data_IF_981822472372
#
_entry.id   IF_981822472372
#
_cell.length_a   1.000
_cell.length_b   1.000
_cell.length_c   1.000
_cell.angle_alpha   90.00
_cell.angle_beta   90.00
_cell.angle_gamma   90.00
#
_symmetry.space_group_name_H-M   'P 1'
#
loop_
_entity.id
_entity.type
_entity.pdbx_description
1 polymer ?
#
# COMPACT_ATOMS: atom_id res chain seq x y z
N UNK A 1 0.57 -17.35 0.44
CA UNK A 1 0.14 -16.06 1.03
C UNK A 1 -0.11 -15.26 -0.12
N UNK A 2 -1.00 -14.52 -0.74
CA UNK A 2 -1.05 -13.41 -1.37
C UNK A 2 -0.78 -12.13 -1.03
N UNK A 3 -0.21 -11.19 -1.64
CA UNK A 3 -0.03 -9.58 -1.43
C UNK A 3 -0.26 -8.86 -2.63
N UNK A 4 -1.20 -7.78 -2.00
CA UNK A 4 -0.68 -6.62 -3.51
C UNK A 4 -0.87 -5.64 -2.66
N UNK A 5 0.33 -4.62 -3.25
CA UNK A 5 1.27 -3.65 -2.61
C UNK A 5 1.07 -2.11 -4.14
N UNK A 6 1.32 -1.73 -3.05
CA UNK A 6 1.29 -0.09 -3.94
C UNK A 6 2.30 0.31 -2.97
N UNK A 7 2.86 1.44 -3.79
CA UNK A 7 3.88 2.38 -3.17
C UNK A 7 5.04 3.40 -4.23
N UNK A 8 5.51 4.45 -3.42
CA UNK A 8 6.11 5.21 -4.14
C UNK A 8 7.65 5.24 -3.26
N UNK A 9 8.42 6.11 -3.85
CA UNK A 9 10.30 5.71 -2.77
C UNK A 9 9.78 6.09 -0.89
N UNK A 10 8.66 7.02 -0.88
CA UNK A 10 8.63 6.91 0.60
C UNK A 10 7.39 6.05 0.92
N UNK A 11 6.59 5.84 0.53
CA UNK A 11 5.26 5.07 0.67
C UNK A 11 5.30 3.60 -0.09
N UNK A 12 5.11 2.79 1.32
CA UNK A 12 4.82 1.53 1.13
C UNK A 12 3.50 0.88 1.49
N UNK A 13 2.03 0.42 0.73
CA UNK A 13 0.77 0.39 1.32
C UNK A 13 0.61 -1.53 1.10
N UNK A 14 0.57 -2.23 1.85
CA UNK A 14 0.05 -3.68 1.08
C UNK A 14 -1.07 -4.12 1.62
N UNK A 15 -2.02 -4.74 1.07
CA UNK A 15 -2.84 -5.49 1.58
C UNK A 15 -3.49 -7.45 1.13
N UNK A 16 -3.25 -7.80 2.38
CA UNK A 16 -3.71 -9.06 2.22
C UNK A 16 -4.77 -9.57 2.11
N UNK A 17 -4.87 -11.15 1.24
CA UNK A 17 -6.29 -11.78 1.16
C UNK A 17 -7.05 -11.98 2.35
N UNK A 18 -6.47 -11.91 3.54
CA UNK A 18 -7.20 -12.03 4.45
C UNK A 18 -7.92 -10.96 5.46
N UNK A 19 -7.52 -9.94 4.74
CA UNK A 19 -7.89 -8.69 5.01
C UNK A 19 -7.45 -7.34 5.90
N UNK A 20 -5.62 -7.87 6.25
CA UNK A 20 -5.26 -7.96 6.53
C UNK A 20 -4.19 -6.06 6.17
N UNK A 21 -3.61 -5.33 6.57
CA UNK A 21 -3.37 -4.32 5.71
C UNK A 21 -1.81 -3.44 6.75
N UNK A 22 -1.46 -2.89 5.67
CA UNK A 22 0.29 -2.26 6.36
C UNK A 22 0.10 -1.00 5.37
N UNK A 23 1.03 0.05 6.25
CA UNK A 23 1.66 1.33 5.45
C UNK A 23 2.46 1.54 6.16
N UNK A 24 3.47 1.66 5.36
CA UNK A 24 5.04 2.11 6.05
C UNK A 24 5.45 3.55 5.44
N UNK A 25 5.69 4.63 6.03
CA UNK A 25 6.80 5.77 5.71
C UNK A 25 8.30 5.32 5.40
N UNK A 26 8.60 4.37 4.65
CA UNK A 26 10.21 4.38 4.10
C UNK A 26 10.93 5.64 4.43
N UNK A 27 10.70 6.75 4.40
CA UNK A 27 11.85 7.95 4.85
C UNK A 27 11.95 7.91 6.43
N UNK A 28 11.16 7.34 6.81
CA UNK A 28 10.70 7.39 8.80
C UNK A 28 11.68 6.49 9.21
N UNK A 29 10.76 5.05 8.10
CA UNK A 29 10.97 3.80 8.91
C UNK A 29 11.33 2.57 7.39
N UNK A 30 12.57 2.46 6.84
CA UNK A 30 13.31 2.20 6.15
C UNK A 30 13.41 0.65 6.41
N UNK A 31 13.06 0.01 7.87
CA UNK A 31 13.15 -1.36 8.23
C UNK A 31 11.67 -1.71 8.57
N UNK A 32 10.38 -1.01 7.96
CA UNK A 32 9.09 -1.20 7.98
C UNK A 32 8.71 -2.02 9.57
N UNK A 33 9.00 -1.62 10.22
CA UNK A 33 8.72 -2.10 11.84
C UNK A 33 7.60 -1.23 12.29
N UNK A 34 6.61 -0.64 11.55
CA UNK A 34 6.33 0.04 12.38
C UNK A 34 4.87 0.68 11.48
N UNK A 35 3.85 -0.19 11.37
CA UNK A 35 2.61 -0.28 10.58
C UNK A 35 1.94 1.19 10.61
N UNK A 36 1.59 2.00 9.90
CA UNK A 36 0.80 3.52 9.92
C UNK A 36 -0.79 2.87 10.02
N UNK A 37 -1.14 1.51 9.38
CA UNK A 37 -2.24 1.35 8.78
C UNK A 37 -3.00 1.36 9.53
N UNK A 38 -3.42 1.54 10.71
CA UNK A 38 -4.49 2.02 11.32
C UNK A 38 -4.33 3.74 12.09
N UNK A 39 -3.43 4.27 11.68
CA UNK A 39 -3.13 5.67 12.22
C UNK A 39 -3.83 6.68 11.59
N UNK A 40 -4.36 7.26 12.40
CA UNK A 40 -5.67 8.32 11.16
C UNK A 40 -5.18 9.31 10.43
N UNK A 41 -3.59 10.02 11.30
CA UNK A 41 -3.00 10.95 10.34
C UNK A 41 -2.33 10.60 9.20
N UNK A 42 -2.15 9.05 8.86
CA UNK A 42 -1.87 8.23 7.78
C UNK A 42 -3.23 8.47 6.30
N UNK A 43 -4.31 8.29 7.46
CA UNK A 43 -5.54 7.90 6.43
C UNK A 43 -5.99 8.44 5.11
N UNK A 44 -4.91 9.66 4.38
CA UNK A 44 -5.04 10.18 3.10
C UNK A 44 -4.52 9.19 2.69
N UNK A 45 -3.06 9.33 3.13
CA UNK A 45 -2.46 8.09 1.97
C UNK A 45 -2.29 6.67 2.00
N UNK A 46 -2.73 6.72 3.03
CA UNK A 46 -3.67 5.00 2.83
C UNK A 46 -4.41 4.86 1.99
N UNK A 47 -5.72 5.56 1.95
CA UNK A 47 -6.46 5.91 0.90
C UNK A 47 -6.20 6.08 -0.93
N UNK A 48 -5.47 6.74 -0.86
CA UNK A 48 -4.81 7.46 -2.15
C UNK A 48 -4.15 5.75 -2.44
N UNK A 49 -3.08 4.83 -1.78
CA UNK A 49 -2.21 3.72 -2.62
C UNK A 49 -3.42 2.88 -2.11
N UNK A 50 -4.69 2.68 -1.79
CA UNK A 50 -5.39 1.75 -1.79
C UNK A 50 -6.42 2.08 -3.01
N UNK A 51 -6.58 3.06 -3.76
CA UNK A 51 -7.58 3.68 -5.07
C UNK A 51 -6.56 2.84 -5.62
N UNK A 52 -4.94 3.53 -5.72
CA UNK A 52 -3.85 3.08 -6.98
C UNK A 52 -3.98 1.53 -7.11
N UNK A 53 -3.77 0.81 -5.50
CA UNK A 53 -3.67 -0.36 -5.69
C UNK A 53 -5.01 -1.40 -6.45
N UNK A 54 -6.20 -1.13 -6.07
CA UNK A 54 -7.24 -1.01 -7.08
C UNK A 54 -7.44 -1.15 -8.75
N UNK A 55 -6.71 0.46 -8.61
CA UNK A 55 -6.65 0.15 -10.47
C UNK A 55 -5.32 -0.44 -11.22
N UNK A 56 -4.19 -0.69 -10.13
CA UNK A 56 -3.57 -2.34 -10.83
C UNK A 56 -3.51 -3.22 -10.17
N UNK A 57 -4.60 -3.69 -9.66
CA UNK A 57 -5.79 -4.76 -9.89
C UNK A 57 -6.38 -5.49 -10.83
N UNK A 58 -6.79 -3.95 -11.57
CA UNK A 58 -8.07 -4.18 -12.63
C UNK A 58 -7.28 -3.84 -14.13
N UNK A 59 -5.43 -3.46 -14.00
CA UNK A 59 -4.41 -3.52 -14.65
C UNK A 59 -3.54 -4.84 -14.73
N UNK A 60 -4.10 -5.52 -15.22
CA UNK A 60 -3.50 -6.91 -15.20
C UNK A 60 -3.56 -7.54 -16.67
N UNK A 61 -2.86 -7.18 -17.62
CA UNK A 61 -2.84 -7.19 -19.06
C UNK A 61 -1.86 -6.74 -19.87
N UNK A 62 -1.67 -6.38 -21.24
CA UNK A 62 -0.48 -5.88 -21.88
C UNK A 62 -0.71 -4.41 -22.10
N UNK A 63 -1.37 -4.10 -21.83
CA UNK A 63 -1.45 -2.60 -21.80
C UNK A 63 -1.99 -2.02 -20.69
N UNK A 64 -0.85 -2.12 -19.50
CA UNK A 64 -1.02 -1.54 -18.48
C UNK A 64 0.73 -0.82 -18.50
N UNK A 65 0.17 0.96 -18.40
CA UNK A 65 1.60 1.82 -18.45
C UNK A 65 1.85 1.85 -17.26
#
# INVERSE_FOLDING_TARGET
>A
MGVAHAGDPRWLYAEYKNGDQELYDLQRDPAELRSLHADSSAAAVRQDLARRLARLRTCSGASCL
#
